data_IF_024556107775
#
_entry.id   IF_024556107775
#
_cell.length_a   1.000
_cell.length_b   1.000
_cell.length_c   1.000
_cell.angle_alpha   90.00
_cell.angle_beta   90.00
_cell.angle_gamma   90.00
#
_symmetry.space_group_name_H-M   'P 1'
#
loop_
_entity.id
_entity.type
_entity.pdbx_description
1 polymer ?
#
# COMPACT_ATOMS: atom_id res chain seq x y z
N UNK A 1 -17.12 -11.59 -20.68
CA UNK A 1 -17.73 -12.26 -19.79
C UNK A 1 -16.92 -11.26 -18.33
N UNK A 2 -17.03 -10.21 -18.66
CA UNK A 2 -16.91 -9.83 -17.00
C UNK A 2 -18.57 -9.55 -16.28
N UNK A 3 -17.67 -11.09 -15.32
CA UNK A 3 -19.44 -11.35 -14.31
C UNK A 3 -18.96 -10.19 -13.26
N UNK A 4 -20.06 -8.79 -13.10
CA UNK A 4 -20.56 -8.04 -11.88
C UNK A 4 -19.84 -8.80 -10.43
N UNK A 5 -19.07 -8.74 -10.38
CA UNK A 5 -18.59 -9.34 -8.82
C UNK A 5 -19.62 -8.31 -7.63
N UNK A 6 -20.35 -9.54 -7.62
CA UNK A 6 -21.12 -8.46 -5.96
C UNK A 6 -20.85 -7.79 -5.24
N UNK A 7 -20.66 -6.52 -5.37
CA UNK A 7 -19.83 -5.30 -4.45
C UNK A 7 -20.57 -6.19 -2.55
N UNK A 8 -20.09 -6.95 -2.18
CA UNK A 8 -20.28 -7.12 -0.91
C UNK A 8 -19.26 -6.26 -0.48
N UNK A 9 -20.16 -4.85 0.31
CA UNK A 9 -19.43 -3.68 1.07
C UNK A 9 -18.48 -4.14 1.83
N UNK A 10 -17.91 -5.23 2.45
CA UNK A 10 -17.16 -5.65 3.78
C UNK A 10 -15.71 -6.82 2.48
N UNK A 11 -16.11 -6.85 1.20
CA UNK A 11 -15.24 -7.08 0.47
C UNK A 11 -13.83 -6.12 0.16
N UNK A 12 -13.11 -5.90 1.15
CA UNK A 12 -11.70 -5.47 0.70
C UNK A 12 -10.71 -5.37 0.11
N UNK A 13 -11.30 -6.45 -1.10
CA UNK A 13 -10.57 -6.54 -2.40
C UNK A 13 -11.46 -5.58 -3.15
N UNK A 14 -12.34 -5.25 -3.04
CA UNK A 14 -12.92 -3.98 -3.85
C UNK A 14 -11.87 -2.31 -3.50
N UNK A 15 -11.67 -2.35 -2.10
CA UNK A 15 -10.59 -0.78 -2.07
C UNK A 15 -9.44 -1.30 -2.61
N UNK A 16 -8.69 -2.25 -2.52
CA UNK A 16 -7.30 -2.58 -3.24
C UNK A 16 -7.67 -2.42 -4.27
N UNK A 17 -8.45 -3.07 -5.57
CA UNK A 17 -8.60 -3.11 -6.62
C UNK A 17 -8.25 -1.85 -6.98
N UNK A 18 -9.37 -0.79 -6.36
CA UNK A 18 -9.64 0.34 -7.34
C UNK A 18 -7.89 1.35 -6.51
N UNK A 19 -7.49 1.17 -5.23
CA UNK A 19 -6.08 1.68 -5.15
C UNK A 19 -5.11 1.31 -5.87
N UNK A 20 -5.30 -0.10 -6.77
CA UNK A 20 -4.45 -0.22 -7.78
C UNK A 20 -4.50 0.15 -9.08
N UNK A 21 -5.99 0.23 -9.28
CA UNK A 21 -6.31 1.31 -10.64
C UNK A 21 -5.88 2.43 -11.05
N UNK A 22 -5.87 3.04 -9.64
CA UNK A 22 -5.93 4.52 -9.20
C UNK A 22 -3.88 4.47 -9.41
N UNK A 23 -3.19 3.87 -8.97
CA UNK A 23 -2.00 3.72 -9.03
C UNK A 23 -1.53 3.54 -10.32
N UNK A 24 -2.07 2.79 -10.87
CA UNK A 24 -1.49 2.46 -12.25
C UNK A 24 -1.88 3.44 -13.40
N UNK A 25 -2.62 4.72 -13.35
CA UNK A 25 -2.86 6.02 -13.71
C UNK A 25 -2.22 6.62 -13.37
N UNK A 26 -1.50 6.41 -12.13
CA UNK A 26 -0.62 7.78 -11.59
C UNK A 26 -1.17 8.35 -10.76
N UNK A 27 -2.77 8.29 -10.14
CA UNK A 27 -3.39 8.90 -9.35
C UNK A 27 -3.37 8.31 -7.72
N UNK A 28 -1.92 8.93 -7.55
CA UNK A 28 -1.79 8.57 -6.25
C UNK A 28 -2.33 8.88 -5.00
N UNK A 29 -3.24 9.84 -4.69
CA UNK A 29 -3.72 10.69 -4.22
C UNK A 29 -5.47 10.02 -4.02
N UNK A 30 -5.72 9.52 -5.00
CA UNK A 30 -7.05 8.56 -4.79
C UNK A 30 -6.43 6.79 -4.80
N UNK A 31 -5.04 6.56 -4.53
CA UNK A 31 -4.55 5.11 -4.37
C UNK A 31 -4.32 5.20 -2.62
N UNK A 32 -3.59 6.55 -2.19
CA UNK A 32 -3.92 6.45 -0.77
C UNK A 32 -4.95 6.32 -0.10
N UNK A 33 -6.01 7.09 -0.55
CA UNK A 33 -7.60 7.12 0.35
C UNK A 33 -7.95 5.28 0.22
N UNK A 34 -7.81 4.80 -1.28
CA UNK A 34 -8.43 3.29 -1.14
C UNK A 34 -7.51 2.22 -0.62
N UNK A 35 -6.31 2.93 -0.61
CA UNK A 35 -5.16 1.61 0.35
C UNK A 35 -5.73 1.96 1.89
N UNK A 36 -5.99 3.15 2.79
CA UNK A 36 -6.41 3.61 4.22
C UNK A 36 -7.95 3.06 3.90
N UNK A 37 -8.34 3.06 3.71
CA UNK A 37 -9.93 2.57 3.29
C UNK A 37 -10.00 0.96 3.60
N UNK A 38 -8.94 0.47 2.98
CA UNK A 38 -8.68 -1.19 2.57
C UNK A 38 -7.80 -1.50 3.77
N UNK A 39 -7.04 -0.91 4.40
CA UNK A 39 -6.54 -1.16 5.71
C UNK A 39 -7.07 -0.69 7.10
N UNK A 40 -8.42 -0.47 6.57
CA UNK A 40 -9.23 0.30 7.96
C UNK A 40 -9.84 -0.77 8.09
N UNK A 41 -10.26 -1.61 7.09
CA UNK A 41 -10.78 -3.18 7.63
C UNK A 41 -10.08 -4.18 8.01
N UNK A 42 -9.00 -4.03 7.71
CA UNK A 42 -8.28 -5.24 7.91
C UNK A 42 -6.63 -4.24 8.32
N UNK A 43 -6.26 -4.21 9.44
CA UNK A 43 -5.39 -2.94 9.67
C UNK A 43 -4.04 -3.83 10.02
N UNK A 44 -4.05 -5.31 9.96
CA UNK A 44 -2.89 -6.16 10.07
C UNK A 44 -2.38 -7.06 8.54
N UNK A 45 -2.58 -6.17 7.79
CA UNK A 45 -2.73 -6.59 6.09
C UNK A 45 -1.46 -6.31 5.72
N UNK A 46 0.03 -6.87 5.62
CA UNK A 46 1.41 -6.74 5.02
C UNK A 46 1.66 -6.32 3.60
N UNK A 47 0.72 -6.86 2.96
CA UNK A 47 0.71 -6.43 1.42
C UNK A 47 -0.18 -5.19 1.28
N UNK A 48 -1.45 -4.52 1.97
CA UNK A 48 -1.73 -3.18 2.04
C UNK A 48 -0.90 -1.92 2.54
N UNK A 49 0.00 -2.70 3.88
CA UNK A 49 1.03 -1.54 4.09
C UNK A 49 2.13 -1.41 3.46
N UNK A 50 2.47 -2.26 2.47
CA UNK A 50 3.69 -2.15 1.54
C UNK A 50 3.45 -1.36 0.21
N UNK A 51 2.04 -1.72 -0.28
CA UNK A 51 1.10 -1.12 -1.37
C UNK A 51 1.35 0.76 -1.26
N UNK A 52 0.32 0.60 -0.19
CA UNK A 52 0.25 2.51 0.76
C UNK A 52 1.52 3.05 0.80
N UNK A 53 2.89 2.22 1.09
CA UNK A 53 4.15 3.02 1.46
C UNK A 53 4.66 2.80 0.35
N UNK A 54 4.31 2.18 -1.03
CA UNK A 54 4.69 2.16 -2.51
C UNK A 54 3.92 3.60 -3.17
N UNK A 55 3.02 4.05 -2.64
CA UNK A 55 2.07 5.11 -3.01
C UNK A 55 2.42 6.55 -2.17
N UNK A 56 2.69 6.42 -1.11
CA UNK A 56 3.76 7.50 -0.45
C UNK A 56 5.22 7.70 -1.07
N UNK A 57 5.81 6.70 -1.53
CA UNK A 57 6.94 6.69 -1.61
C UNK A 57 7.06 7.73 -3.40
N UNK A 58 5.52 7.07 -4.20
CA UNK A 58 5.54 8.37 -5.60
C UNK A 58 5.04 9.28 -5.31
N UNK A 59 4.51 9.74 -3.93
CA UNK A 59 4.08 10.91 -4.08
C UNK A 59 5.26 12.04 -3.77
N UNK A 60 6.46 11.39 -2.85
CA UNK A 60 7.10 12.00 -2.56
C UNK A 60 7.34 12.15 -0.94
N UNK A 61 6.14 11.39 -0.48
CA UNK A 61 5.89 11.11 0.74
C UNK A 61 7.20 10.42 1.83
N UNK A 62 8.36 10.42 1.55
CA UNK A 62 9.56 9.52 2.31
C UNK A 62 9.10 8.99 3.35
N UNK A 63 8.70 9.98 4.73
CA UNK A 63 8.85 9.58 5.78
C UNK A 63 7.11 9.00 6.12
N UNK A 64 6.10 8.99 5.34
CA UNK A 64 5.08 8.05 5.61
C UNK A 64 5.05 6.71 5.09
N UNK A 65 5.95 6.60 3.59
CA UNK A 65 6.40 5.54 3.21
C UNK A 65 7.26 4.79 3.77
N UNK A 66 8.36 5.02 4.54
CA UNK A 66 9.15 4.58 5.77
C UNK A 66 8.23 4.05 7.02
N UNK A 67 7.53 4.90 7.14
CA UNK A 67 6.79 4.37 8.32
C UNK A 67 5.45 3.05 7.97
N UNK A 68 4.85 3.15 7.09
CA UNK A 68 4.34 1.93 6.45
C UNK A 68 4.98 0.70 6.08
N UNK A 69 6.00 0.83 5.06
CA UNK A 69 6.86 -0.39 5.01
C UNK A 69 7.65 -0.67 6.39
N UNK A 70 8.14 0.05 7.14
CA UNK A 70 8.22 -0.96 8.41
C UNK A 70 7.19 -1.78 9.13
N UNK A 71 6.15 -1.06 9.16
CA UNK A 71 4.40 -1.99 9.57
C UNK A 71 4.59 -3.35 9.16
N UNK A 72 4.88 -2.88 7.53
CA UNK A 72 4.84 -4.47 6.74
C UNK A 72 5.48 -5.37 7.41
N UNK A 73 6.81 -4.60 7.60
CA UNK A 73 7.89 -5.76 7.91
C UNK A 73 7.75 -6.10 9.39
N UNK A 74 6.68 -5.35 10.49
CA UNK A 74 6.57 -5.50 11.67
C UNK A 74 5.39 -7.00 11.36
N UNK A 75 4.81 -6.83 10.34
CA UNK A 75 3.84 -7.85 10.02
C UNK A 75 4.26 -8.84 10.12
N UNK A 76 5.41 -8.87 8.48
CA UNK A 76 5.99 -9.55 7.98
C UNK A 76 7.27 -9.50 7.80
N UNK A 77 8.44 -10.00 8.97
CA UNK A 77 10.18 -10.03 8.87
C UNK A 77 10.89 -9.84 7.74
N UNK A 78 10.11 -11.44 6.88
CA UNK A 78 10.80 -11.50 5.74
C UNK A 78 10.42 -11.35 4.46
N UNK A 79 9.41 -9.60 4.33
CA UNK A 79 9.45 -9.09 3.33
C UNK A 79 10.20 -8.45 2.69
N UNK A 80 11.11 -9.23 2.09
CA UNK A 80 12.09 -8.91 1.24
C UNK A 80 12.23 -7.96 0.05
N UNK A 81 11.21 -7.87 -0.41
CA UNK A 81 10.65 -6.27 -1.40
C UNK A 81 10.56 -5.56 -0.54
N UNK A 82 10.33 -5.30 0.41
CA UNK A 82 9.43 -4.29 1.83
C UNK A 82 10.87 -3.85 2.21
N UNK A 83 12.27 -4.73 2.49
CA UNK A 83 13.18 -4.42 2.66
C UNK A 83 14.13 -3.64 1.78
N UNK A 84 14.11 -3.90 0.82
CA UNK A 84 14.39 -3.54 -0.40
C UNK A 84 13.88 -2.30 -0.60
N UNK A 85 12.63 -2.04 -0.26
CA UNK A 85 12.15 -0.67 -1.09
C UNK A 85 12.88 0.74 0.30
N UNK A 86 12.30 -0.04 1.64
CA UNK A 86 12.62 0.89 2.65
C UNK A 86 14.34 1.24 3.17
N UNK A 87 15.09 0.31 2.72
CA UNK A 87 16.28 0.75 2.32
C UNK A 87 17.07 1.73 1.00
N UNK A 88 16.03 1.97 0.10
CA UNK A 88 16.29 2.89 -1.00
C UNK A 88 15.91 3.98 -0.45
N UNK A 89 14.96 4.40 0.35
CA UNK A 89 14.44 5.63 1.47
C UNK A 89 15.49 6.20 2.59
N UNK A 90 16.36 5.29 3.16
CA UNK A 90 16.87 5.44 4.17
C UNK A 90 18.10 7.00 3.36
N UNK A 91 17.82 7.79 4.08
CA UNK A 91 18.95 8.57 3.84
C UNK A 91 20.47 7.93 4.05
N UNK A 92 21.11 8.25 2.18
CA UNK A 92 22.82 7.49 2.48
C UNK A 92 23.30 8.47 3.49
N UNK A 93 23.78 7.37 4.77
CA UNK A 93 24.63 8.15 5.46
C UNK A 93 25.71 7.31 4.93
N UNK A 94 26.50 8.70 4.16
CA UNK A 94 27.97 8.54 3.89
C UNK A 94 28.09 8.68 5.33
#
# INVERSE_FOLDING_TARGET
>A
MKKAVDIDPNNNFYYFELANCCYQIDDYASAVKYYEEALRLFPDNDEYCFRLANTYRQRGDREKAAFYYNRALELCPEFDECKAELAKLAPNVQ
#
